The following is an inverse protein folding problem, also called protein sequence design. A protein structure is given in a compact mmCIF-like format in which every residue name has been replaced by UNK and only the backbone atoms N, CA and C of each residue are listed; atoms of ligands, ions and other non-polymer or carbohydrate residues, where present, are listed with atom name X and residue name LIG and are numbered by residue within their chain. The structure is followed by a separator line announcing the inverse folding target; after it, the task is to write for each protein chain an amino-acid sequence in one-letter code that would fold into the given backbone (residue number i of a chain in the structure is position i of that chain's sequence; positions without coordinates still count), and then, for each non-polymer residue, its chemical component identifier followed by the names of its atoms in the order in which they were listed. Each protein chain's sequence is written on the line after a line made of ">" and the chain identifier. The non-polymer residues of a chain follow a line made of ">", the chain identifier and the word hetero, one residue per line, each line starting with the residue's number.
data_IF_408441663573
#
_entry.id   IF_408441663573
#
_cell.length_a   1.000
_cell.length_b   1.000
_cell.length_c   1.000
_cell.angle_alpha   90.00
_cell.angle_beta   90.00
_cell.angle_gamma   90.00
#
_symmetry.space_group_name_H-M   'P 1'
#
loop_
_entity.id
_entity.type
_entity.pdbx_description
1 polymer ?
#
# COMPACT_ATOMS: atom_id res chain seq x y z
N UNK A 1 15.11 22.25 -19.37
CA UNK A 1 14.18 21.99 -19.00
C UNK A 1 14.36 20.76 -18.93
N UNK A 2 14.69 20.14 -17.93
CA UNK A 2 15.22 18.46 -17.37
C UNK A 2 13.79 17.68 -18.38
N UNK A 3 14.05 16.32 -19.11
CA UNK A 3 13.36 16.06 -19.39
C UNK A 3 13.10 14.36 -18.63
N UNK A 4 12.49 14.71 -17.49
CA UNK A 4 12.33 13.72 -16.32
C UNK A 4 11.75 12.45 -17.02
N UNK A 5 12.68 11.41 -16.48
CA UNK A 5 12.54 10.26 -16.97
C UNK A 5 10.88 9.73 -16.14
N UNK A 6 10.58 8.72 -17.22
CA UNK A 6 9.27 8.19 -16.61
C UNK A 6 9.50 7.22 -15.40
N UNK A 7 9.04 7.75 -14.69
CA UNK A 7 8.95 6.74 -12.99
C UNK A 7 9.05 5.47 -13.05
N UNK A 8 9.56 4.41 -12.45
CA UNK A 8 9.63 3.28 -12.35
C UNK A 8 8.07 2.19 -12.39
N UNK A 9 8.08 1.52 -12.96
CA UNK A 9 6.97 0.66 -12.46
C UNK A 9 6.54 -0.05 -11.09
N UNK A 10 5.92 0.41 -10.39
CA UNK A 10 5.93 -0.58 -8.83
C UNK A 10 5.78 -1.65 -8.82
N UNK A 11 5.58 -2.23 -9.88
CA UNK A 11 5.55 -3.70 -9.40
C UNK A 11 6.96 -4.50 -10.21
N UNK A 12 7.40 -4.31 -11.20
CA UNK A 12 8.42 -4.53 -11.30
C UNK A 12 9.66 -3.46 -12.22
N UNK A 13 9.63 -2.16 -11.75
CA UNK A 13 10.43 -1.81 -11.31
C UNK A 13 11.29 -0.92 -13.29
N UNK A 14 10.56 -1.27 -14.22
CA UNK A 14 10.77 -0.91 -15.45
C UNK A 14 10.17 0.13 -16.06
N UNK A 15 10.67 0.53 -16.49
CA UNK A 15 10.28 2.17 -17.06
C UNK A 15 8.73 2.23 -17.03
N UNK A 16 8.22 3.19 -16.79
CA UNK A 16 6.24 2.95 -17.14
C UNK A 16 6.20 3.68 -18.13
N UNK A 17 4.86 3.38 -18.90
CA UNK A 17 4.70 3.71 -20.36
C UNK A 17 3.44 4.62 -20.22
N UNK A 18 3.27 5.95 -20.99
CA UNK A 18 2.19 6.87 -21.10
C UNK A 18 0.56 5.92 -21.18
N UNK A 19 0.76 4.92 -21.55
CA UNK A 19 -0.84 4.27 -21.46
C UNK A 19 -1.10 3.71 -20.28
N UNK A 20 0.16 3.29 -19.59
CA UNK A 20 -0.59 2.56 -18.27
C UNK A 20 0.17 3.10 -16.86
N UNK A 21 0.38 4.15 -16.84
CA UNK A 21 1.03 4.82 -15.74
C UNK A 21 0.38 4.43 -14.50
N UNK A 22 0.77 4.52 -13.39
CA UNK A 22 2.22 4.22 -13.10
C UNK A 22 2.83 2.83 -13.38
N UNK A 23 2.31 2.23 -14.47
CA UNK A 23 2.68 0.51 -14.55
C UNK A 23 3.50 0.50 -16.17
N UNK A 24 4.32 -0.19 -16.73
CA UNK A 24 4.61 -0.64 -17.61
C UNK A 24 3.73 -1.37 -18.87
N UNK A 25 2.57 -1.71 -18.23
CA UNK A 25 1.83 -2.68 -18.97
C UNK A 25 0.56 -3.04 -17.99
N UNK A 26 -0.63 -3.58 -19.08
CA UNK A 26 -1.70 -4.04 -18.44
C UNK A 26 -1.37 -4.83 -17.57
N UNK A 27 -0.44 -6.36 -18.10
CA UNK A 27 -0.05 -7.18 -16.97
C UNK A 27 -0.31 -6.36 -15.43
N UNK A 28 1.08 -5.31 -15.28
CA UNK A 28 1.40 -5.47 -13.99
C UNK A 28 -0.07 -4.24 -12.94
N UNK A 29 -1.10 -3.83 -13.90
CA UNK A 29 -2.27 -3.48 -13.27
C UNK A 29 -3.18 -4.65 -12.94
N UNK A 30 -3.25 -5.51 -13.40
CA UNK A 30 -3.71 -6.36 -13.23
C UNK A 30 -3.37 -6.85 -12.11
N UNK A 31 -1.87 -7.27 -11.93
CA UNK A 31 -1.42 -7.52 -10.67
C UNK A 31 -1.58 -6.89 -9.82
N UNK A 32 -1.65 -5.68 -10.01
CA UNK A 32 -1.46 -4.42 -8.34
C UNK A 32 -3.11 -4.53 -8.03
N UNK A 33 -4.18 -5.04 -8.96
CA UNK A 33 -5.36 -4.88 -8.76
C UNK A 33 -5.59 -5.99 -7.93
N UNK A 34 -5.14 -7.43 -8.21
CA UNK A 34 -5.40 -8.12 -7.68
C UNK A 34 -4.23 -7.85 -5.92
N UNK A 35 -3.82 -7.20 -5.80
CA UNK A 35 -3.10 -7.24 -4.41
C UNK A 35 -3.90 -6.48 -3.67
N UNK A 36 -4.92 -5.36 -4.12
CA UNK A 36 -5.81 -4.86 -3.95
C UNK A 36 -7.03 -5.42 -3.32
N UNK A 37 -7.52 -6.19 -4.35
CA UNK A 37 -8.56 -7.55 -4.05
C UNK A 37 -8.22 -8.50 -3.19
N UNK A 38 -6.63 -8.92 -2.72
CA UNK A 38 -6.66 -9.94 -1.81
C UNK A 38 -6.10 -9.11 -0.64
N UNK A 39 -6.31 -8.14 0.11
CA UNK A 39 -6.03 -7.39 1.05
C UNK A 39 -4.92 -7.21 1.18
N UNK A 40 -3.60 -7.05 0.69
CA UNK A 40 -1.80 -7.14 0.81
C UNK A 40 -1.98 -5.76 1.09
N UNK A 41 -2.35 -4.92 0.72
CA UNK A 41 -2.21 -3.68 0.72
C UNK A 41 -2.77 -3.09 2.73
N UNK A 42 -2.44 -3.50 3.53
CA UNK A 42 -3.38 -3.59 4.73
C UNK A 42 -2.22 -2.42 5.31
N UNK A 43 -3.02 -1.76 6.10
CA UNK A 43 -1.87 -0.88 7.14
C UNK A 43 -2.00 -1.78 8.47
N UNK A 44 -0.89 -1.99 8.72
CA UNK A 44 -0.40 -2.59 10.29
C UNK A 44 -1.66 -1.95 10.95
N UNK A 45 -1.98 -2.03 11.88
CA UNK A 45 -2.86 -1.00 13.15
C UNK A 45 -1.33 -1.50 14.29
N UNK A 46 -1.32 -0.71 14.78
CA UNK A 46 -0.35 -0.18 16.04
C UNK A 46 -1.54 -0.72 16.93
N UNK A 47 -0.88 -1.68 17.82
CA UNK A 47 -1.56 -2.06 18.45
C UNK A 47 -0.56 -1.44 19.90
N UNK A 48 -1.68 -0.36 20.42
CA UNK A 48 -1.30 0.85 21.43
C UNK A 48 -1.40 0.09 22.23
N UNK A 49 0.13 -0.72 22.99
CA UNK A 49 -0.04 -1.54 23.97
C UNK A 49 -0.43 -0.82 25.37
N UNK A 50 -0.72 1.18 25.35
CA UNK A 50 -1.25 1.53 26.74
C UNK A 50 -2.44 1.82 26.56
N UNK A 51 -3.11 0.63 26.11
CA UNK A 51 -4.34 0.67 27.44
C UNK A 51 -4.69 -0.08 28.40
N UNK A 52 -4.24 0.82 29.42
CA UNK A 52 -4.62 0.67 30.71
C UNK A 52 -5.78 -0.21 31.41
N UNK A 53 -5.97 -1.25 31.49
CA UNK A 53 -6.95 -1.72 31.80
C UNK A 53 -7.63 -0.71 32.80
N UNK A 54 -9.60 -0.68 32.70
CA UNK A 54 -10.15 -0.14 33.35
C UNK A 54 -9.51 -0.54 34.93
N UNK A 55 -9.55 -0.01 35.95
CA UNK A 55 -8.95 -0.26 37.63
C UNK A 55 -10.16 -0.71 37.97
N UNK A 56 -10.38 -1.74 38.74
CA UNK A 56 -11.54 -2.47 38.90
C UNK A 56 -12.28 -1.50 40.40
N UNK A 57 -13.55 -1.27 39.89
CA UNK A 57 -14.20 -0.41 40.71
C UNK A 57 -14.35 -0.70 42.43
N UNK A 58 -13.52 0.44 43.28
CA UNK A 58 -13.69 -0.11 44.59
C UNK A 58 -14.66 -0.19 45.42
N UNK A 59 -15.64 0.01 45.07
CA UNK A 59 -17.00 -0.34 45.71
C UNK A 59 -17.98 -1.65 45.92
N UNK A 60 -18.16 -1.83 47.42
CA UNK A 60 -19.09 -3.26 47.14
C UNK A 60 -20.88 -2.85 48.00
#
# INVERSE_FOLDING_TARGET
>A
MSRERPPPCPICRRASTQEFRPFCSQRCADVDLGRWLNERYAIPEEIDTDEVPPEPDPEG
#
